data_IF_175912689892
#
_entry.id   IF_175912689892
#
_cell.length_a   1.000
_cell.length_b   1.000
_cell.length_c   1.000
_cell.angle_alpha   90.00
_cell.angle_beta   90.00
_cell.angle_gamma   90.00
#
_symmetry.space_group_name_H-M   'P 1'
#
loop_
_entity.id
_entity.type
_entity.pdbx_description
1 polymer ?
#
# COMPACT_ATOMS: atom_id res chain seq x y z
N UNK A 1 21.32 14.09 9.73
CA UNK A 1 20.13 13.81 9.45
C UNK A 1 19.13 15.27 10.21
N UNK A 2 19.32 16.48 8.89
CA UNK A 2 18.51 17.69 9.29
C UNK A 2 16.81 17.50 9.91
N UNK A 3 16.22 18.19 10.35
CA UNK A 3 14.63 17.91 10.96
C UNK A 3 14.11 18.48 9.42
N UNK A 4 14.58 18.70 8.30
CA UNK A 4 14.01 18.78 7.03
C UNK A 4 13.95 17.49 6.22
N UNK A 5 15.12 16.83 6.64
CA UNK A 5 15.37 15.20 5.73
C UNK A 5 14.45 14.46 6.27
N UNK A 6 14.59 14.45 8.01
CA UNK A 6 13.78 13.71 8.87
C UNK A 6 12.21 13.72 8.15
N UNK A 7 11.74 14.88 7.94
CA UNK A 7 10.19 15.60 7.30
C UNK A 7 10.20 14.75 6.11
N UNK A 8 11.07 14.94 5.18
CA UNK A 8 11.10 14.44 3.77
C UNK A 8 11.13 12.90 3.95
N UNK A 9 11.64 11.91 4.78
CA UNK A 9 11.54 10.55 4.95
C UNK A 9 10.25 10.03 5.40
N UNK A 10 9.79 10.96 6.38
CA UNK A 10 8.18 10.23 7.26
C UNK A 10 7.26 10.94 6.30
N UNK A 11 7.59 11.66 4.93
CA UNK A 11 6.38 11.90 4.17
C UNK A 11 6.45 10.35 3.09
N UNK A 12 7.99 10.07 2.37
CA UNK A 12 7.92 8.84 1.78
C UNK A 12 7.40 7.87 2.29
N UNK A 13 7.31 7.97 3.62
CA UNK A 13 7.03 6.76 4.19
C UNK A 13 5.77 6.60 4.29
N UNK A 14 5.15 7.63 4.23
CA UNK A 14 3.54 7.95 4.51
C UNK A 14 3.08 7.63 3.24
N UNK A 15 3.61 8.39 2.28
CA UNK A 15 3.23 8.17 0.61
C UNK A 15 3.31 5.98 0.22
N UNK A 16 4.08 5.73 0.78
CA UNK A 16 4.56 4.01 0.92
C UNK A 16 3.25 3.52 1.25
N UNK A 17 2.96 4.07 2.65
CA UNK A 17 1.74 3.43 2.92
C UNK A 17 0.56 3.42 2.48
N UNK A 18 0.29 4.72 1.96
CA UNK A 18 -0.97 4.64 1.62
C UNK A 18 -0.68 3.93 -0.39
N UNK A 19 -0.30 3.71 -0.84
CA UNK A 19 0.28 2.79 -1.58
C UNK A 19 -0.06 1.65 -1.64
N UNK A 20 0.68 0.40 -0.46
CA UNK A 20 0.13 -0.34 0.07
C UNK A 20 -1.49 -0.75 0.32
N UNK A 21 -1.82 0.49 1.34
CA UNK A 21 -3.46 0.17 1.61
C UNK A 21 -4.72 -0.01 -0.02
N UNK A 22 -3.75 0.92 -0.81
CA UNK A 22 -4.98 0.77 -2.06
C UNK A 22 -4.58 -0.39 -2.99
N UNK A 23 -3.33 -0.78 -2.68
CA UNK A 23 -2.98 -2.60 -3.19
C UNK A 23 -3.73 -3.28 -2.73
N UNK A 24 -3.74 -3.23 -1.46
CA UNK A 24 -4.43 -4.36 -0.54
C UNK A 24 -6.03 -3.98 -0.87
N UNK A 25 -6.37 -2.76 -0.99
CA UNK A 25 -8.13 -3.33 -1.64
C UNK A 25 -7.69 -3.66 -2.65
N UNK A 26 -7.73 -3.17 -3.70
CA UNK A 26 -7.22 -4.05 -5.35
C UNK A 26 -7.28 -5.44 -5.27
N UNK A 27 -6.66 -6.00 -4.65
CA UNK A 27 -6.47 -7.06 -4.28
C UNK A 27 -8.23 -8.04 -3.74
N UNK A 28 -8.24 -7.33 -2.78
CA UNK A 28 -9.23 -8.04 -2.18
C UNK A 28 -10.57 -7.68 -3.29
N UNK A 29 -10.63 -6.38 -3.96
CA UNK A 29 -11.72 -6.49 -5.20
C UNK A 29 -11.68 -7.48 -6.76
N UNK A 30 -9.97 -8.09 -6.38
CA UNK A 30 -9.79 -8.92 -7.58
C UNK A 30 -10.26 -10.58 -6.67
N UNK A 31 -9.84 -11.06 -6.10
CA UNK A 31 -10.65 -11.86 -4.81
C UNK A 31 -12.08 -11.91 -4.90
N UNK A 32 -12.56 -10.83 -4.63
CA UNK A 32 -13.85 -10.53 -4.48
C UNK A 32 -14.87 -11.17 -6.45
N UNK A 33 -13.94 -10.59 -7.18
CA UNK A 33 -14.74 -10.87 -8.53
C UNK A 33 -14.33 -12.35 -9.47
N UNK A 34 -13.12 -13.13 -8.73
CA UNK A 34 -13.39 -14.53 -8.79
C UNK A 34 -14.27 -15.18 -8.52
N UNK A 35 -14.60 -15.32 -7.12
CA UNK A 35 -15.48 -15.43 -6.38
C UNK A 35 -16.84 -15.89 -6.82
N UNK A 36 -17.12 -14.49 -7.59
CA UNK A 36 -17.87 -14.17 -8.38
C UNK A 36 -18.48 -14.64 -9.75
N UNK A 37 -17.63 -15.18 -10.25
CA UNK A 37 -17.14 -15.73 -11.90
C UNK A 37 -17.11 -14.42 -12.83
N UNK A 38 -16.69 -13.44 -12.42
CA UNK A 38 -16.30 -11.93 -13.30
C UNK A 38 -15.07 -11.89 -13.72
N UNK A 39 -13.88 -12.82 -13.47
CA UNK A 39 -13.13 -12.95 -14.13
C UNK A 39 -12.39 -14.60 -13.61
N UNK A 40 -11.92 -14.76 -15.19
CA UNK A 40 -10.70 -16.48 -14.83
C UNK A 40 -9.77 -16.32 -14.23
N UNK A 41 -9.30 -18.07 -14.29
CA UNK A 41 -7.91 -17.96 -13.92
C UNK A 41 -6.63 -17.21 -14.64
N UNK A 42 -6.87 -16.98 -15.37
CA UNK A 42 -5.60 -16.02 -16.30
C UNK A 42 -5.80 -14.72 -16.41
N UNK A 43 -7.07 -14.21 -16.25
CA UNK A 43 -7.16 -13.09 -15.92
C UNK A 43 -6.71 -12.44 -14.79
N UNK A 44 -7.44 -13.42 -13.66
CA UNK A 44 -6.75 -12.98 -12.46
C UNK A 44 -5.34 -13.07 -12.84
N UNK A 45 -4.97 -14.26 -12.73
CA UNK A 45 -3.34 -13.69 -12.72
C UNK A 45 -2.95 -12.83 -13.61
N UNK A 46 -3.17 -12.26 -14.27
CA UNK A 46 -2.98 -10.78 -15.28
C UNK A 46 -2.83 -9.57 -14.44
N UNK A 47 -4.30 -9.47 -13.98
CA UNK A 47 -4.67 -8.61 -12.96
C UNK A 47 -3.89 -8.26 -11.63
N UNK A 48 -3.27 -9.44 -11.52
CA UNK A 48 -2.52 -9.50 -9.84
C UNK A 48 -1.12 -9.17 -10.36
N UNK A 49 -0.79 -9.67 -11.28
CA UNK A 49 0.44 -9.41 -11.76
C UNK A 49 0.76 -7.56 -11.97
N UNK A 50 -0.42 -7.05 -12.69
CA UNK A 50 -0.51 -5.77 -13.01
C UNK A 50 -0.45 -5.19 -11.13
N UNK A 51 -0.78 -5.42 -10.40
CA UNK A 51 -1.05 -4.64 -9.15
C UNK A 51 0.58 -5.29 -8.11
N UNK A 52 0.79 -6.40 -8.55
CA UNK A 52 2.14 -6.56 -7.88
C UNK A 52 3.55 -5.86 -7.91
N UNK A 53 3.82 -5.75 -9.53
CA UNK A 53 4.51 -4.94 -10.47
C UNK A 53 4.59 -3.77 -9.74
N UNK A 54 3.78 -2.85 -8.92
CA UNK A 54 4.03 -2.18 -8.21
C UNK A 54 4.47 -1.44 -6.96
N UNK A 55 4.66 -2.80 -6.19
CA UNK A 55 5.03 -2.39 -4.82
C UNK A 55 4.84 -3.75 -4.15
N UNK A 56 6.01 -4.08 -3.31
CA UNK A 56 5.67 -5.58 -2.62
C UNK A 56 4.63 -5.28 -1.18
N UNK A 57 3.87 -5.75 -1.17
CA UNK A 57 2.76 -5.70 0.30
C UNK A 57 3.70 -5.84 1.37
N UNK A 58 4.66 -5.19 2.03
CA UNK A 58 5.15 -5.35 3.55
C UNK A 58 4.53 -5.18 4.25
N UNK A 59 3.96 -6.18 5.39
CA UNK A 59 3.06 -5.81 6.16
C UNK A 59 3.98 -5.36 7.48
N UNK A 60 3.60 -4.33 7.80
CA UNK A 60 4.79 -3.58 8.82
C UNK A 60 3.24 -3.28 9.91
N UNK A 61 3.70 -4.41 10.78
CA UNK A 61 2.63 -4.02 12.07
C UNK A 61 2.63 -3.04 13.23
N UNK A 62 2.51 -2.02 12.42
CA UNK A 62 2.52 -0.42 12.98
C UNK A 62 1.11 0.16 12.58
N UNK A 63 0.27 -0.14 12.92
CA UNK A 63 -1.13 0.57 12.93
C UNK A 63 -1.23 1.83 13.32
N UNK A 64 -0.09 2.68 14.39
CA UNK A 64 -0.13 3.68 14.94
C UNK A 64 1.36 4.57 14.88
N UNK A 65 2.23 3.91 14.68
CA UNK A 65 3.21 4.20 13.98
C UNK A 65 3.51 5.49 13.32
N UNK A 66 2.57 5.06 11.98
CA UNK A 66 2.24 6.09 10.66
C UNK A 66 1.52 7.87 11.08
N UNK A 67 0.14 7.53 12.06
CA UNK A 67 0.00 8.84 12.69
C UNK A 67 0.78 9.15 13.32
N UNK A 68 1.32 9.07 14.27
CA UNK A 68 2.38 9.27 15.72
C UNK A 68 3.96 10.44 14.63
N UNK A 69 4.33 9.79 13.62
CA UNK A 69 5.55 10.42 12.71
C UNK A 69 4.86 11.14 11.68
N UNK A 70 3.74 11.47 11.03
CA UNK A 70 3.01 12.02 10.72
C UNK A 70 2.43 13.55 11.55
N UNK A 71 2.24 13.13 13.05
CA UNK A 71 2.02 14.70 13.81
C UNK A 71 3.37 14.81 13.92
N UNK A 72 4.94 14.34 14.46
CA UNK A 72 5.88 14.96 14.62
C UNK A 72 6.38 15.80 13.14
N UNK A 73 5.68 15.37 12.16
CA UNK A 73 6.10 16.13 10.90
C UNK A 73 5.87 17.21 10.93
N UNK A 74 4.61 17.52 10.66
CA UNK A 74 3.64 19.03 10.94
C UNK A 74 4.03 19.66 11.84
N UNK A 75 4.81 19.67 12.66
CA UNK A 75 5.31 20.62 13.94
C UNK A 75 6.44 21.07 13.55
#
# INVERSE_FOLDING_TARGET
MTLDEAKAEGQRWLDYLDRQKEKSIAIQQLAADRRQGKCDADEGRRRLSAIDDRCSVTVYDGARLAEAVALLIRS
#
